data_IF_071530745006
#
_entry.id   IF_071530745006
#
_cell.length_a   1.000
_cell.length_b   1.000
_cell.length_c   1.000
_cell.angle_alpha   90.00
_cell.angle_beta   90.00
_cell.angle_gamma   90.00
#
_symmetry.space_group_name_H-M   'P 1'
#
loop_
_entity.id
_entity.type
_entity.pdbx_description
1 polymer ?
#
# COMPACT_ATOMS: atom_id res chain seq x y z
N UNK A 1 22.69 -3.70 5.68
CA UNK A 1 21.58 -3.21 4.55
C UNK A 1 20.96 -4.39 4.62
N UNK A 2 19.52 -4.55 4.49
CA UNK A 2 18.85 -5.72 4.42
C UNK A 2 17.99 -6.63 2.96
N UNK A 3 17.86 -7.95 3.14
CA UNK A 3 17.46 -8.56 1.90
C UNK A 3 16.52 -7.43 1.45
N UNK A 4 15.44 -6.89 1.60
CA UNK A 4 14.40 -6.13 1.40
C UNK A 4 14.76 -4.86 0.36
N UNK A 5 15.54 -4.21 0.91
CA UNK A 5 16.29 -3.25 0.39
C UNK A 5 16.93 -3.44 -0.85
N UNK A 6 17.79 -4.53 -0.91
CA UNK A 6 18.76 -5.14 -1.55
C UNK A 6 17.59 -5.81 -3.33
N UNK A 7 17.13 -6.17 -2.38
CA UNK A 7 15.41 -7.20 -3.43
C UNK A 7 15.12 -5.62 -4.36
N UNK A 8 14.98 -4.80 -3.98
CA UNK A 8 14.01 -3.73 -4.13
C UNK A 8 15.14 -2.38 -5.30
N UNK A 9 16.65 -2.26 -4.88
CA UNK A 9 17.13 -1.75 -5.73
C UNK A 9 17.79 -2.93 -6.99
N UNK A 10 17.56 -3.97 -7.24
CA UNK A 10 17.53 -4.87 -8.44
C UNK A 10 16.16 -4.73 -9.03
N UNK A 11 15.04 -5.10 -8.14
CA UNK A 11 13.98 -4.25 -9.39
C UNK A 11 14.08 -3.09 -9.78
N UNK A 12 14.04 -1.92 -9.11
CA UNK A 12 14.69 -0.43 -9.71
C UNK A 12 15.55 -1.00 -11.16
N UNK A 13 16.87 -1.46 -10.76
CA UNK A 13 17.71 -1.82 -12.21
C UNK A 13 17.11 -2.18 -13.02
N UNK A 14 15.97 -3.26 -13.01
CA UNK A 14 15.56 -3.91 -13.79
C UNK A 14 14.36 -3.09 -14.74
N UNK A 15 13.65 -2.05 -13.67
CA UNK A 15 12.53 -1.68 -14.21
C UNK A 15 13.56 -0.47 -14.98
N UNK A 16 14.78 0.65 -14.64
CA UNK A 16 15.34 1.06 -15.65
C UNK A 16 15.99 0.27 -16.61
N UNK A 17 16.30 -0.78 -16.99
CA UNK A 17 17.17 -1.05 -17.83
C UNK A 17 15.64 -1.70 -19.26
N UNK A 18 14.62 -1.95 -18.98
CA UNK A 18 13.79 -2.52 -19.25
C UNK A 18 13.05 -0.66 -20.18
N UNK A 19 12.95 -0.05 -19.61
CA UNK A 19 12.83 1.38 -20.13
C UNK A 19 13.94 1.81 -21.03
N UNK A 20 14.80 1.63 -20.88
CA UNK A 20 16.42 2.02 -21.69
C UNK A 20 16.43 1.07 -22.65
N UNK A 21 15.37 -0.28 -23.08
CA UNK A 21 15.56 -1.22 -23.74
C UNK A 21 16.68 -1.93 -24.13
N UNK A 22 17.28 -2.34 -22.90
CA UNK A 22 18.09 -3.49 -22.62
C UNK A 22 18.09 -5.08 -22.55
N UNK A 23 18.87 -5.69 -23.14
CA UNK A 23 18.61 -7.11 -23.41
C UNK A 23 17.48 -7.73 -21.86
N UNK A 24 16.24 -8.54 -22.48
CA UNK A 24 15.13 -9.15 -21.72
C UNK A 24 15.60 -10.01 -20.94
N UNK A 25 17.18 -10.82 -21.65
CA UNK A 25 17.61 -11.47 -20.53
C UNK A 25 18.18 -11.30 -19.10
N UNK A 26 19.13 -10.10 -19.56
CA UNK A 26 19.15 -9.14 -18.54
C UNK A 26 18.12 -8.45 -17.08
N UNK A 27 17.19 -7.89 -17.77
CA UNK A 27 16.22 -7.77 -16.64
C UNK A 27 15.49 -8.63 -15.96
N UNK A 28 15.27 -10.13 -16.92
CA UNK A 28 14.71 -10.63 -16.01
C UNK A 28 15.80 -11.90 -15.28
N UNK A 29 17.19 -11.42 -15.35
CA UNK A 29 18.11 -11.97 -13.90
C UNK A 29 18.43 -10.85 -12.70
N UNK A 30 18.16 -9.49 -13.26
CA UNK A 30 17.89 -8.91 -12.13
C UNK A 30 16.38 -8.93 -11.21
N UNK A 31 15.37 -9.52 -11.91
CA UNK A 31 13.94 -9.83 -11.50
C UNK A 31 14.20 -11.18 -10.63
N UNK A 32 14.83 -12.10 -11.07
CA UNK A 32 14.93 -13.68 -10.62
C UNK A 32 16.05 -13.31 -9.35
N UNK A 33 16.92 -12.82 -9.25
CA UNK A 33 18.08 -12.27 -8.31
C UNK A 33 17.11 -11.80 -7.36
N UNK A 34 16.62 -10.68 -7.46
CA UNK A 34 15.76 -9.99 -6.54
C UNK A 34 14.53 -10.78 -5.77
N UNK A 35 13.85 -11.32 -6.31
CA UNK A 35 13.07 -12.89 -5.68
C UNK A 35 13.78 -13.82 -5.20
N UNK A 36 15.22 -14.32 -5.80
CA UNK A 36 16.07 -14.99 -4.46
C UNK A 36 16.46 -14.81 -3.69
N UNK A 37 16.56 -13.33 -3.69
CA UNK A 37 17.24 -12.22 -2.40
C UNK A 37 16.24 -12.86 -1.30
N UNK A 38 15.13 -12.26 -1.51
CA UNK A 38 13.81 -11.66 -0.16
C UNK A 38 13.64 -13.37 -0.16
N UNK A 39 13.80 -14.51 -0.42
CA UNK A 39 13.50 -16.07 -0.05
C UNK A 39 14.52 -16.60 0.82
N UNK A 40 16.17 -15.45 0.56
CA UNK A 40 17.36 -16.56 1.11
C UNK A 40 16.85 -15.82 2.68
N UNK A 41 16.94 -16.77 3.71
CA UNK A 41 16.69 -16.91 4.89
C UNK A 41 18.00 -16.16 5.71
N UNK A 42 19.27 -16.19 4.83
CA UNK A 42 20.51 -15.38 5.64
C UNK A 42 20.56 -14.31 4.92
N UNK A 43 20.65 -13.29 6.01
CA UNK A 43 21.45 -12.04 5.31
C UNK A 43 22.35 -11.90 4.74
N UNK A 44 21.85 -11.34 3.09
CA UNK A 44 22.62 -10.77 1.93
C UNK A 44 24.12 -10.01 2.13
N UNK A 45 24.03 -9.25 3.24
CA UNK A 45 24.78 -8.38 3.69
C UNK A 45 25.99 -9.58 4.83
N UNK A 46 25.86 -10.56 5.11
CA UNK A 46 26.92 -11.87 5.80
C UNK A 46 27.41 -12.63 4.24
N UNK A 47 26.58 -12.92 3.75
CA UNK A 47 27.25 -13.47 2.41
C UNK A 47 27.61 -12.73 1.50
N UNK A 48 27.81 -11.63 1.74
CA UNK A 48 28.94 -11.15 0.95
C UNK A 48 30.17 -11.03 1.80
N UNK A 49 30.35 -10.55 2.76
CA UNK A 49 31.31 -10.99 3.81
C UNK A 49 32.13 -11.87 3.48
N UNK A 50 31.12 -13.19 3.30
CA UNK A 50 31.85 -14.67 3.53
C UNK A 50 32.16 -14.58 1.77
N UNK A 51 31.86 -13.83 0.72
CA UNK A 51 32.16 -14.50 -0.71
C UNK A 51 31.06 -15.21 -0.98
N UNK A 52 29.86 -15.67 -0.44
CA UNK A 52 29.43 -16.48 -1.41
C UNK A 52 27.50 -16.36 -1.53
N UNK A 53 27.68 -15.13 -2.41
CA UNK A 53 26.96 -15.06 -3.16
C UNK A 53 26.31 -15.47 -4.41
N UNK A 54 27.30 -15.77 -5.11
CA UNK A 54 27.33 -16.68 -6.27
C UNK A 54 26.55 -17.77 -6.23
N UNK A 55 26.13 -17.97 -4.82
CA UNK A 55 25.53 -19.47 -4.28
C UNK A 55 24.04 -19.34 -4.23
N UNK A 56 23.56 -18.04 -4.33
CA UNK A 56 21.96 -17.54 -4.31
C UNK A 56 21.76 -18.22 -6.12
N UNK A 57 20.71 -19.06 -6.41
CA UNK A 57 19.97 -19.15 -7.30
C UNK A 57 19.61 -17.56 -8.05
N UNK A 58 20.21 -17.49 -9.39
CA UNK A 58 19.75 -16.25 -10.16
C UNK A 58 20.35 -14.70 -9.96
N UNK A 59 21.56 -15.63 -8.72
CA UNK A 59 22.73 -14.07 -9.08
C UNK A 59 24.06 -14.62 -9.16
N UNK A 60 24.23 -14.09 -10.79
CA UNK A 60 25.50 -14.40 -11.99
C UNK A 60 26.50 -13.70 -11.00
N UNK A 61 27.53 -13.40 -11.70
CA UNK A 61 28.99 -12.77 -11.16
C UNK A 61 28.78 -11.10 -11.56
N UNK A 62 28.31 -10.78 -12.43
CA UNK A 62 27.80 -9.30 -12.53
C UNK A 62 26.53 -9.19 -11.35
N UNK A 63 25.78 -9.39 -10.96
CA UNK A 63 24.87 -9.28 -10.26
C UNK A 63 25.19 -8.81 -8.54
N UNK A 64 26.28 -9.93 -8.48
CA UNK A 64 27.13 -10.07 -7.43
C UNK A 64 27.84 -8.92 -6.95
N UNK A 65 28.82 -8.88 -7.97
CA UNK A 65 29.51 -7.53 -7.69
C UNK A 65 28.67 -6.24 -7.97
N UNK A 66 27.46 -5.85 -8.02
CA UNK A 66 26.52 -5.28 -8.01
C UNK A 66 26.10 -5.09 -6.55
N UNK A 67 25.62 -6.06 -6.18
CA UNK A 67 25.12 -6.25 -4.24
C UNK A 67 26.26 -5.85 -3.46
N UNK A 68 27.44 -6.29 -3.70
CA UNK A 68 29.08 -6.26 -3.13
C UNK A 68 29.22 -4.81 -3.24
N UNK A 69 28.98 -3.75 -4.03
CA UNK A 69 29.29 -2.47 -3.98
C UNK A 69 28.22 -1.79 -3.45
N UNK A 70 27.21 -2.13 -3.48
CA UNK A 70 25.65 -1.38 -2.45
C UNK A 70 26.07 -1.97 -0.91
N UNK A 71 26.45 -2.95 -0.23
CA UNK A 71 26.66 -3.49 0.98
C UNK A 71 28.11 -3.09 1.29
N UNK A 72 29.05 -3.22 0.50
CA UNK A 72 30.56 -2.74 1.24
C UNK A 72 30.80 -1.37 0.93
N UNK A 73 30.46 -0.79 -0.04
CA UNK A 73 31.15 0.52 -0.50
C UNK A 73 29.85 1.25 -0.56
N UNK A 74 28.40 1.15 0.01
CA UNK A 74 27.49 2.03 -0.05
C UNK A 74 27.51 2.71 -1.61
N UNK A 75 28.04 2.30 -2.71
CA UNK A 75 27.53 3.02 -3.90
C UNK A 75 26.56 2.63 -4.97
N UNK A 76 25.86 3.63 -4.89
CA UNK A 76 24.47 3.50 -5.03
C UNK A 76 24.64 4.57 -6.67
N UNK A 77 25.47 4.71 -7.28
CA UNK A 77 26.04 5.42 -8.58
C UNK A 77 25.37 4.89 -10.16
N UNK A 78 25.43 3.60 -9.89
CA UNK A 78 24.64 2.68 -11.16
C UNK A 78 23.17 2.77 -11.17
N UNK A 79 22.61 2.82 -9.83
CA UNK A 79 21.01 3.02 -9.63
C UNK A 79 20.51 4.58 -9.66
N UNK A 80 21.12 5.04 -9.24
CA UNK A 80 21.07 6.21 -9.05
C UNK A 80 21.08 7.07 -10.37
N UNK A 81 21.81 6.78 -11.54
CA UNK A 81 22.34 7.03 -13.02
C UNK A 81 21.32 6.81 -13.61
N UNK A 82 20.85 5.38 -13.50
CA UNK A 82 19.75 4.53 -14.64
C UNK A 82 18.10 5.48 -13.78
N UNK A 83 18.10 5.72 -12.51
CA UNK A 83 16.48 6.27 -12.35
C UNK A 83 16.42 7.41 -12.41
N UNK A 84 17.59 8.43 -13.09
CA UNK A 84 17.83 9.85 -13.71
C UNK A 84 17.33 10.16 -14.99
N UNK A 85 17.47 9.14 -15.53
CA UNK A 85 16.89 8.66 -17.01
C UNK A 85 16.04 8.55 -17.28
N UNK A 86 15.07 8.09 -16.17
CA UNK A 86 13.74 8.45 -15.87
C UNK A 86 12.74 9.21 -16.47
N UNK A 87 11.42 9.56 -16.36
CA UNK A 87 10.81 10.57 -16.65
C UNK A 87 10.01 10.67 -15.61
N UNK A 88 9.65 12.11 -14.80
CA UNK A 88 9.60 11.83 -13.06
C UNK A 88 7.99 11.41 -12.86
N UNK A 89 7.59 11.47 -13.91
CA UNK A 89 5.67 10.81 -14.02
C UNK A 89 5.91 9.38 -14.60
N UNK A 90 7.05 8.60 -14.35
CA UNK A 90 7.02 7.28 -14.92
C UNK A 90 5.64 6.72 -14.75
N UNK A 91 5.91 6.37 -13.30
CA UNK A 91 4.90 5.30 -13.10
C UNK A 91 2.82 5.64 -12.73
N UNK A 92 2.87 7.16 -13.19
CA UNK A 92 2.22 7.98 -13.47
C UNK A 92 1.07 7.85 -14.93
N UNK A 93 2.45 7.52 -15.86
CA UNK A 93 2.23 7.09 -17.45
C UNK A 93 2.09 5.80 -17.40
N UNK A 94 2.75 4.62 -17.14
CA UNK A 94 2.51 3.45 -16.85
C UNK A 94 0.76 3.09 -16.81
N UNK A 95 -0.01 3.63 -15.80
CA UNK A 95 -0.63 3.36 -15.20
C UNK A 95 -2.26 3.93 -16.87
N UNK A 96 -1.61 4.76 -17.40
CA UNK A 96 -2.24 4.44 -18.55
C UNK A 96 -2.63 3.33 -19.39
N UNK A 97 -3.51 2.71 -19.61
CA UNK A 97 -3.69 1.61 -20.53
C UNK A 97 -2.99 1.75 -21.78
N UNK A 98 -2.33 0.51 -22.51
CA UNK A 98 -1.23 0.50 -23.45
C UNK A 98 -0.06 1.54 -23.22
N UNK A 99 -0.05 2.67 -22.27
CA UNK A 99 1.19 3.10 -22.42
C UNK A 99 2.03 2.13 -21.54
N UNK A 100 2.79 1.26 -21.95
CA UNK A 100 4.13 0.23 -21.51
C UNK A 100 5.38 1.52 -21.88
N UNK A 101 6.44 0.74 -21.61
CA UNK A 101 8.02 1.39 -21.70
C UNK A 101 8.39 2.06 -22.69
N UNK A 102 8.05 1.47 -23.97
CA UNK A 102 8.23 1.35 -25.18
C UNK A 102 7.32 2.60 -25.79
N UNK A 103 6.84 3.29 -25.50
CA UNK A 103 5.56 4.32 -25.71
C UNK A 103 5.67 5.39 -25.01
N UNK A 104 5.95 4.93 -23.77
CA UNK A 104 6.80 6.49 -22.62
C UNK A 104 7.91 6.79 -23.24
N UNK A 105 8.85 6.22 -23.40
CA UNK A 105 10.62 6.74 -24.06
C UNK A 105 10.03 6.86 -25.04
N UNK A 106 9.44 6.76 -26.29
CA UNK A 106 8.92 7.75 -27.72
C UNK A 106 8.54 8.90 -26.91
N UNK A 107 7.92 9.43 -25.92
CA UNK A 107 6.77 10.42 -25.42
C UNK A 107 8.28 11.33 -24.62
N UNK A 108 9.12 10.64 -24.25
CA UNK A 108 10.01 11.31 -23.23
C UNK A 108 11.15 11.70 -24.09
N UNK A 109 11.58 11.48 -25.25
CA UNK A 109 12.80 11.34 -26.03
C UNK A 109 12.34 12.26 -27.27
N UNK A 110 10.84 11.77 -27.50
CA UNK A 110 10.57 12.81 -28.87
C UNK A 110 9.85 14.00 -28.67
N UNK A 111 9.38 13.85 -27.53
CA UNK A 111 7.74 15.24 -27.04
C UNK A 111 8.35 15.76 -25.97
N UNK A 112 9.89 15.20 -25.27
CA UNK A 112 9.99 15.87 -23.68
C UNK A 112 8.82 15.47 -22.87
N UNK A 113 7.77 14.70 -22.58
CA UNK A 113 7.32 14.27 -21.93
C UNK A 113 7.85 13.56 -21.00
N UNK A 114 7.42 14.28 -19.35
CA UNK A 114 8.23 13.30 -18.34
C UNK A 114 6.90 13.33 -17.32
N UNK A 115 5.80 14.01 -17.38
CA UNK A 115 4.74 13.77 -16.65
C UNK A 115 3.39 13.52 -17.50
N UNK A 116 2.27 13.48 -16.69
CA UNK A 116 0.92 13.38 -17.38
C UNK A 116 0.63 14.83 -17.41
N UNK A 117 0.98 15.60 -16.86
CA UNK A 117 0.44 17.68 -17.52
C UNK A 117 1.05 17.46 -18.49
N UNK A 118 2.29 16.90 -18.85
CA UNK A 118 3.04 17.39 -20.24
C UNK A 118 2.01 16.41 -21.36
N UNK A 119 2.36 15.08 -20.97
CA UNK A 119 1.41 14.34 -21.97
C UNK A 119 0.27 14.74 -22.10
N UNK A 120 -1.27 15.52 -21.13
CA UNK A 120 -2.38 16.03 -21.85
C UNK A 120 -2.08 17.30 -22.42
N UNK A 121 -0.79 17.80 -22.45
CA UNK A 121 -0.67 18.98 -23.01
C UNK A 121 -0.02 18.32 -24.80
N UNK A 122 0.78 17.36 -24.87
CA UNK A 122 1.17 17.28 -26.16
C UNK A 122 -0.15 16.17 -27.02
N UNK A 123 -1.23 15.99 -26.29
CA UNK A 123 -2.21 15.46 -26.87
C UNK A 123 -3.11 16.68 -27.27
N UNK A 124 -3.35 17.84 -26.76
CA UNK A 124 -3.97 19.03 -27.01
C UNK A 124 -3.05 19.97 -27.94
N UNK A 125 -2.07 19.95 -28.18
CA UNK A 125 -1.36 20.23 -29.16
C UNK A 125 -1.14 19.36 -30.83
N UNK A 126 -1.80 18.28 -30.34
CA UNK A 126 -2.21 17.42 -31.57
C UNK A 126 -0.69 16.55 -31.86
N UNK A 127 0.43 16.53 -30.81
CA UNK A 127 1.80 16.44 -31.20
C UNK A 127 1.98 14.63 -31.49
N UNK A 128 1.16 13.95 -30.94
CA UNK A 128 1.24 12.41 -31.13
C UNK A 128 0.84 12.31 -32.69
N UNK A 129 0.23 12.94 -33.55
CA UNK A 129 -0.35 12.55 -34.87
C UNK A 129 1.29 12.63 -35.57
N UNK A 130 1.12 11.08 -36.05
CA UNK A 130 1.85 10.70 -36.70
C UNK A 130 3.42 9.50 -36.28
N UNK A 131 3.40 9.82 -35.51
CA UNK A 131 3.95 9.23 -34.14
C UNK A 131 3.99 7.48 -34.70
N UNK A 132 4.92 6.91 -34.86
CA UNK A 132 5.13 5.27 -35.35
C UNK A 132 4.18 4.68 -34.46
N UNK A 133 4.67 4.77 -33.15
CA UNK A 133 4.23 4.41 -31.47
C UNK A 133 3.27 4.86 -31.01
N UNK A 134 2.44 5.57 -31.62
CA UNK A 134 1.03 6.58 -31.42
C UNK A 134 -0.40 6.20 -32.90
N UNK A 135 -0.64 4.92 -33.32
CA UNK A 135 -1.68 5.09 -34.01
C UNK A 135 -3.05 5.32 -33.85
N UNK A 136 -4.00 6.14 -34.30
CA UNK A 136 -4.89 7.08 -34.58
C UNK A 136 -5.61 6.54 -33.48
N UNK A 137 -6.46 5.47 -33.99
CA UNK A 137 -7.03 4.91 -32.67
C UNK A 137 -6.45 4.67 -30.93
N UNK A 138 -5.41 4.78 -31.17
CA UNK A 138 -4.82 4.27 -29.72
C UNK A 138 -5.07 6.12 -29.45
N UNK A 139 -4.28 6.99 -29.88
CA UNK A 139 -4.48 8.32 -29.77
C UNK A 139 -6.23 9.31 -29.50
N UNK A 140 -6.70 8.72 -30.29
CA UNK A 140 -8.72 8.76 -30.13
C UNK A 140 -8.93 8.39 -28.30
N UNK A 141 -8.42 7.48 -27.58
CA UNK A 141 -8.57 6.78 -26.92
C UNK A 141 -7.82 7.71 -25.35
N UNK A 142 -6.58 8.16 -25.68
CA UNK A 142 -5.71 8.68 -25.02
C UNK A 142 -6.61 9.88 -23.52
N UNK A 143 -7.15 10.66 -24.34
CA UNK A 143 -7.81 11.80 -23.42
C UNK A 143 -8.84 11.49 -22.71
N UNK A 144 -9.72 9.92 -22.71
CA UNK A 144 -10.79 9.42 -21.87
C UNK A 144 -9.41 8.67 -20.56
N UNK A 145 -8.32 7.88 -21.13
CA UNK A 145 -7.89 7.11 -20.10
C UNK A 145 -7.19 8.32 -19.60
N UNK A 146 -6.36 9.15 -20.02
CA UNK A 146 -5.95 10.10 -19.11
C UNK A 146 -6.66 10.84 -18.19
N UNK A 147 -8.14 11.18 -18.60
CA UNK A 147 -8.84 11.74 -17.59
C UNK A 147 -9.03 10.97 -16.50
N UNK A 148 -9.27 9.50 -16.42
CA UNK A 148 -9.88 8.53 -15.86
C UNK A 148 -8.34 8.67 -14.69
N UNK A 149 -7.15 8.76 -14.62
CA UNK A 149 -5.68 8.45 -14.00
C UNK A 149 -5.73 9.62 -13.43
N UNK A 150 -6.11 10.61 -13.92
CA UNK A 150 -5.85 12.33 -13.51
C UNK A 150 -6.98 12.23 -12.41
N UNK A 151 -7.96 11.40 -12.20
CA UNK A 151 -9.28 11.62 -11.95
C UNK A 151 -8.76 10.99 -10.02
N UNK A 152 -7.98 9.89 -10.15
CA UNK A 152 -7.76 9.48 -9.05
C UNK A 152 -6.19 9.29 -8.67
N UNK A 153 -5.91 10.75 -9.43
CA UNK A 153 -4.06 11.51 -8.84
C UNK A 153 -4.26 12.10 -7.52
N UNK A 154 -3.51 11.58 -6.78
CA UNK A 154 -3.23 11.87 -5.31
C UNK A 154 -4.25 10.51 -4.52
N UNK A 155 -4.29 10.00 -4.62
CA UNK A 155 -5.25 8.70 -4.09
C UNK A 155 -4.43 6.93 -4.14
N UNK A 156 -4.62 6.52 -2.57
CA UNK A 156 -4.08 5.14 -3.01
C UNK A 156 -5.44 4.54 -2.05
N UNK A 157 -5.22 3.03 -2.92
CA UNK A 157 -5.55 2.16 -1.76
C UNK A 157 -5.42 2.24 -0.43
N UNK A 158 -6.45 1.40 0.41
CA UNK A 158 -5.97 1.63 1.77
C UNK A 158 -4.82 0.93 2.20
N UNK A 159 -5.04 -0.38 1.63
CA UNK A 159 -3.20 -1.31 1.70
C UNK A 159 -2.12 -0.75 1.34
N UNK A 160 -2.28 -0.05 0.16
CA UNK A 160 -1.02 0.96 0.25
C UNK A 160 -0.58 2.29 0.89
N UNK A 161 -1.80 2.62 1.32
CA UNK A 161 -1.90 3.88 2.07
C UNK A 161 -0.87 3.31 3.57
N UNK A 162 -1.64 2.24 4.08
CA UNK A 162 -1.22 1.46 5.80
C UNK A 162 0.24 1.19 5.19
N UNK A 163 1.23 0.10 4.29
CA UNK A 163 2.23 0.18 3.95
C UNK A 163 2.92 1.74 4.31
N UNK A 164 2.67 2.24 3.41
CA UNK A 164 3.51 3.48 3.49
C UNK A 164 3.18 4.26 4.92
N UNK A 165 1.89 4.58 5.58
CA UNK A 165 2.39 4.98 6.96
C UNK A 165 3.03 4.50 8.11
N UNK A 166 3.39 3.02 7.69
CA UNK A 166 4.00 1.96 8.71
C UNK A 166 5.41 2.02 8.21
N UNK A 167 5.70 2.25 6.92
CA UNK A 167 7.17 2.25 6.75
C UNK A 167 7.60 3.54 7.58
N UNK A 168 7.00 4.49 7.44
CA UNK A 168 7.12 6.11 8.08
C UNK A 168 7.29 5.90 9.59
N UNK A 169 6.43 5.08 10.14
CA UNK A 169 6.32 4.92 11.52
C UNK A 169 7.61 4.28 11.85
N UNK A 170 7.78 3.14 11.39
CA UNK A 170 8.74 2.03 11.68
C UNK A 170 10.01 3.68 11.65
N UNK A 171 10.66 4.03 10.55
CA UNK A 171 11.29 4.86 10.44
C UNK A 171 11.80 5.91 11.61
N UNK A 172 10.48 6.53 11.84
CA UNK A 172 10.40 7.52 12.91
C UNK A 172 10.70 6.48 14.39
N UNK A 173 10.12 5.20 14.61
CA UNK A 173 10.66 4.44 15.94
C UNK A 173 12.19 4.17 16.26
N UNK A 174 12.77 3.51 14.51
CA UNK A 174 14.15 3.59 14.82
C UNK A 174 15.11 4.95 15.22
N UNK A 175 14.67 5.80 15.41
CA UNK A 175 14.90 6.85 15.74
C UNK A 175 14.57 7.31 17.57
N UNK A 176 13.80 6.73 17.91
CA UNK A 176 13.25 6.42 19.43
C UNK A 176 11.74 7.31 19.94
N UNK A 177 11.50 7.92 18.38
CA UNK A 177 10.27 8.90 17.99
C UNK A 177 8.87 7.65 18.08
N UNK A 178 7.99 8.30 18.71
CA UNK A 178 6.73 7.50 19.10
C UNK A 178 5.83 7.94 17.43
N UNK A 179 5.24 7.17 16.99
CA UNK A 179 3.80 7.65 15.84
C UNK A 179 3.43 7.00 15.63
N UNK A 180 1.89 7.19 15.44
CA UNK A 180 1.19 6.14 15.08
C UNK A 180 -0.04 6.71 13.67
N UNK A 181 -0.57 5.73 12.94
CA UNK A 181 -1.33 6.54 12.09
C UNK A 181 -2.94 6.77 12.46
N UNK A 182 -2.56 7.94 11.65
CA UNK A 182 -4.60 8.52 12.38
C UNK A 182 -5.29 8.59 10.74
N UNK A 183 -6.13 9.68 10.91
CA UNK A 183 -6.69 10.31 9.73
C UNK A 183 -7.57 9.01 9.18
N UNK A 184 -7.72 8.75 7.76
CA UNK A 184 -8.01 7.89 6.67
C UNK A 184 -7.56 6.66 6.83
N UNK A 185 -6.27 6.10 7.25
CA UNK A 185 -5.47 4.97 7.69
C UNK A 185 -6.30 4.22 8.71
N UNK A 186 -6.45 5.29 9.96
CA UNK A 186 -6.90 4.72 11.21
C UNK A 186 -8.65 4.43 11.21
N UNK A 187 -9.28 4.96 10.12
CA UNK A 187 -10.59 4.25 10.06
C UNK A 187 -10.82 3.23 8.38
N UNK A 188 -9.53 2.74 8.43
CA UNK A 188 -9.69 1.81 7.40
C UNK A 188 -10.63 2.48 6.04
N UNK A 189 -10.62 3.59 5.52
CA UNK A 189 -11.31 4.38 4.42
C UNK A 189 -10.49 3.32 2.83
N UNK A 190 -11.14 2.77 2.58
CA UNK A 190 -10.84 1.91 1.37
C UNK A 190 -9.67 2.87 0.69
N UNK A 191 -10.30 4.18 0.14
CA UNK A 191 -9.56 5.32 -0.89
C UNK A 191 -9.02 6.38 0.31
N UNK A 192 -7.49 6.93 0.20
CA UNK A 192 -7.08 7.49 1.04
C UNK A 192 -6.42 8.32 0.26
N UNK A 193 -6.69 9.89 0.35
CA UNK A 193 -6.58 11.01 -0.14
C UNK A 193 -5.10 11.88 0.68
N UNK A 194 -4.98 11.64 1.91
CA UNK A 194 -3.76 11.86 2.68
C UNK A 194 -3.65 10.77 3.99
N UNK A 195 -2.15 10.38 3.92
CA UNK A 195 -1.40 9.67 4.84
C UNK A 195 -1.30 10.90 6.23
N UNK A 196 -2.16 10.41 7.41
CA UNK A 196 -2.00 11.29 8.88
C UNK A 196 -1.17 10.23 9.32
N UNK A 197 -0.07 11.00 10.22
CA UNK A 197 0.51 10.00 11.64
C UNK A 197 0.68 11.22 12.58
N UNK A 198 0.05 10.85 13.61
CA UNK A 198 0.29 11.51 14.94
C UNK A 198 1.70 11.35 15.62
N UNK A 199 2.45 11.91 15.67
CA UNK A 199 3.57 11.67 16.40
C UNK A 199 3.87 12.69 17.76
N UNK A 200 4.09 11.79 18.68
CA UNK A 200 4.09 11.98 19.83
C UNK A 200 5.95 12.70 20.36
N UNK A 201 5.56 14.16 20.43
CA UNK A 201 6.75 15.06 20.18
C UNK A 201 7.06 15.96 21.38
N UNK A 202 8.50 15.96 21.96
CA UNK A 202 8.67 16.72 22.64
C UNK A 202 9.29 18.27 21.49
N UNK A 203 9.77 19.11 22.50
CA UNK A 203 10.71 20.40 22.05
C UNK A 203 11.67 19.82 21.10
N UNK A 204 12.38 18.78 22.31
CA UNK A 204 14.06 18.32 21.47
C UNK A 204 14.16 17.17 20.42
N UNK A 205 12.12 16.27 19.98
CA UNK A 205 12.23 15.52 19.00
C UNK A 205 12.19 16.09 17.39
N UNK A 206 12.41 17.70 17.70
CA UNK A 206 11.61 17.60 15.90
C UNK A 206 13.03 18.01 15.09
N UNK A 207 14.11 17.99 16.09
CA UNK A 207 15.10 17.76 14.93
C UNK A 207 15.45 16.11 14.57
N UNK A 208 15.25 14.95 15.54
CA UNK A 208 15.31 13.76 15.51
C UNK A 208 14.53 13.58 14.38
N UNK A 209 12.80 14.23 14.05
CA UNK A 209 11.88 14.15 13.22
C UNK A 209 12.70 14.16 12.00
N UNK A 210 13.02 15.61 11.34
CA UNK A 210 13.74 15.93 10.34
C UNK A 210 14.85 15.29 9.86
N UNK A 211 16.02 14.87 10.48
CA UNK A 211 16.50 13.70 10.58
C UNK A 211 16.13 12.46 10.01
N UNK A 212 15.12 12.15 10.40
CA UNK A 212 14.58 10.92 9.90
C UNK A 212 13.79 11.19 8.69
N UNK A 213 13.15 11.77 8.30
CA UNK A 213 12.64 12.19 7.15
C UNK A 213 13.77 12.23 5.71
N UNK A 214 15.13 12.06 6.68
CA UNK A 214 16.03 12.47 5.42
C UNK A 214 16.36 13.76 4.73
N UNK A 215 16.82 14.31 3.56
CA UNK A 215 16.16 15.42 2.93
C UNK A 215 15.14 15.20 1.88
N UNK A 216 14.38 15.70 2.01
CA UNK A 216 13.17 16.01 1.16
C UNK A 216 12.79 17.45 1.45
N UNK A 217 11.80 17.79 0.60
CA UNK A 217 10.88 19.38 0.18
C UNK A 217 10.02 18.59 1.41
N UNK A 218 10.29 18.66 3.03
CA UNK A 218 9.28 18.91 4.00
C UNK A 218 9.15 20.04 4.21
N UNK A 219 7.60 20.58 3.98
CA UNK A 219 7.44 22.14 4.38
C UNK A 219 6.69 22.15 5.99
N UNK A 220 7.34 22.31 6.73
CA UNK A 220 7.10 22.90 8.21
C UNK A 220 6.16 24.28 8.58
N UNK A 221 5.17 23.71 9.05
CA UNK A 221 4.26 24.87 8.93
C UNK A 221 3.97 24.71 10.72
N UNK A 222 3.84 25.19 11.54
CA UNK A 222 3.32 25.16 13.14
C UNK A 222 3.67 23.75 13.51
N UNK A 223 3.10 22.95 14.21
CA UNK A 223 3.03 21.50 14.89
C UNK A 223 2.86 20.21 13.19
N UNK A 224 2.75 21.03 11.77
CA UNK A 224 2.71 19.97 11.18
C UNK A 224 3.93 19.83 10.08
N UNK A 225 4.56 18.62 10.38
CA UNK A 225 5.16 18.57 8.78
C UNK A 225 4.77 18.21 7.44
N UNK A 226 4.59 18.58 6.43
CA UNK A 226 3.89 18.37 5.47
C UNK A 226 5.26 17.43 4.45
N UNK A 227 5.22 16.04 4.33
CA UNK A 227 6.02 15.05 3.33
C UNK A 227 5.14 15.00 2.03
N UNK A 228 6.09 15.79 0.31
CA UNK A 228 5.25 16.39 -0.33
C UNK A 228 5.32 14.42 -0.85
N UNK A 229 4.36 14.08 -2.12
CA UNK A 229 3.49 13.17 -2.36
C UNK A 229 4.68 12.48 -2.99
N UNK A 230 4.84 10.79 -3.07
CA UNK A 230 5.65 10.14 -4.29
C UNK A 230 4.79 9.40 -4.97
N UNK A 231 5.17 9.88 -6.59
CA UNK A 231 5.12 9.12 -7.52
C UNK A 231 3.44 8.93 -7.88
N UNK A 232 2.77 10.24 -7.46
CA UNK A 232 1.36 10.85 -7.60
C UNK A 232 0.35 9.99 -6.85
N UNK A 233 1.17 10.15 -5.61
CA UNK A 233 0.36 9.34 -4.12
C UNK A 233 0.01 10.79 -3.64
N UNK A 234 -0.84 10.41 -2.26
CA UNK A 234 -1.18 11.79 -1.46
C UNK A 234 -0.11 12.26 -0.72
N UNK A 235 -0.09 13.19 0.05
CA UNK A 235 0.31 13.83 0.85
C UNK A 235 0.41 13.33 2.11
N UNK A 236 1.33 13.07 2.99
CA UNK A 236 1.87 12.67 4.06
C UNK A 236 1.77 14.23 4.97
N UNK A 237 1.30 13.96 6.16
CA UNK A 237 1.03 14.92 7.59
C UNK A 237 1.80 14.64 8.61
N UNK A 238 2.64 14.69 9.25
CA UNK A 238 3.26 14.36 10.25
C UNK A 238 2.22 15.72 11.18
N UNK A 239 1.74 15.27 12.14
CA UNK A 239 1.24 15.72 13.12
C UNK A 239 1.71 15.83 14.97
N UNK A 240 2.58 16.80 15.12
CA UNK A 240 3.45 16.95 16.29
C UNK A 240 3.00 17.16 17.05
N UNK A 241 2.93 16.36 18.25
CA UNK A 241 1.61 16.50 19.58
C UNK A 241 2.53 15.96 20.76
N UNK A 242 2.52 17.02 21.74
CA UNK A 242 2.74 16.64 23.39
C UNK A 242 2.49 15.46 23.80
N UNK A 243 2.56 14.86 24.97
CA UNK A 243 2.03 13.77 25.08
C UNK A 243 1.20 14.03 25.90
N UNK A 244 0.35 15.04 26.49
CA UNK A 244 -0.56 15.73 27.51
C UNK A 244 -1.80 15.77 26.22
N UNK A 245 -1.69 16.53 25.10
CA UNK A 245 -2.61 16.29 24.21
C UNK A 245 -2.63 14.98 23.13
N UNK A 246 -2.05 14.27 23.77
CA UNK A 246 -1.91 12.58 22.63
C UNK A 246 -3.79 12.28 22.52
N UNK A 247 -4.28 12.52 22.96
CA UNK A 247 -5.83 11.42 22.75
C UNK A 247 -7.00 12.77 22.26
N UNK A 248 -6.52 13.93 22.31
CA UNK A 248 -7.37 14.65 21.95
C UNK A 248 -6.94 14.55 20.27
N UNK A 249 -5.46 14.94 20.06
CA UNK A 249 -5.32 15.09 18.70
C UNK A 249 -5.32 13.79 18.04
N UNK A 250 -5.46 12.97 18.62
CA UNK A 250 -5.71 11.30 18.10
C UNK A 250 -6.99 11.69 17.70
N UNK A 251 -8.29 11.74 18.64
CA UNK A 251 -9.93 12.14 18.11
C UNK A 251 -9.34 12.99 16.71
N UNK A 252 -9.24 14.06 16.90
CA UNK A 252 -9.36 15.50 16.12
C UNK A 252 -8.69 14.69 14.29
N UNK A 253 -7.87 14.62 14.74
CA UNK A 253 -6.78 13.81 13.58
C UNK A 253 -7.45 12.99 12.72
N UNK A 254 -7.91 11.82 13.88
CA UNK A 254 -8.38 10.89 13.23
C UNK A 254 -9.79 11.29 12.54
N UNK A 255 -10.69 12.14 12.85
CA UNK A 255 -11.69 12.32 11.83
C UNK A 255 -12.55 11.44 12.28
N UNK A 256 -13.54 11.32 10.73
CA UNK A 256 -13.83 12.05 9.76
C UNK A 256 -13.70 13.70 10.03
N UNK A 257 -14.19 14.81 9.41
CA UNK A 257 -14.38 16.06 9.56
C UNK A 257 -15.75 16.22 10.08
N UNK A 258 -16.67 15.46 9.58
CA UNK A 258 -18.49 15.44 9.86
C UNK A 258 -18.31 14.74 11.15
N UNK A 259 -17.16 13.86 11.54
CA UNK A 259 -17.63 13.30 13.10
C UNK A 259 -17.18 14.10 14.22
N UNK A 260 -16.19 14.66 13.76
CA UNK A 260 -15.85 16.13 14.51
C UNK A 260 -16.44 16.93 15.07
N UNK A 261 -17.25 17.64 13.80
CA UNK A 261 -18.61 18.34 13.42
C UNK A 261 -19.30 18.01 14.79
N UNK A 262 -19.80 16.45 14.45
CA UNK A 262 -21.06 16.40 15.51
C UNK A 262 -20.72 16.34 16.48
N UNK A 263 -19.53 15.55 16.75
CA UNK A 263 -19.24 15.89 18.31
C UNK A 263 -19.00 17.53 18.96
N UNK A 264 -18.32 18.33 18.39
CA UNK A 264 -18.09 19.56 18.86
C UNK A 264 -19.78 20.13 18.90
N UNK A 265 -20.69 19.68 18.09
CA UNK A 265 -22.46 20.71 18.32
C UNK A 265 -22.53 20.13 19.71
N UNK A 266 -22.60 18.55 19.67
CA UNK A 266 -23.10 18.11 21.06
C UNK A 266 -22.50 18.48 22.25
N UNK A 267 -21.07 18.83 22.19
CA UNK A 267 -20.33 19.49 23.52
C UNK A 267 -20.92 20.50 23.78
N UNK A 268 -20.93 21.23 22.57
CA UNK A 268 -21.52 22.83 22.81
C UNK A 268 -23.34 22.86 23.65
N UNK A 269 -23.77 21.72 22.96
CA UNK A 269 -24.89 21.93 23.68
C UNK A 269 -24.92 21.25 25.31
N UNK A 270 -24.15 20.81 25.73
CA UNK A 270 -23.63 20.09 26.87
C UNK A 270 -23.17 20.83 27.69
N UNK A 271 -22.27 22.32 27.02
CA UNK A 271 -21.29 23.04 27.88
C UNK A 271 -20.39 23.01 27.81
N UNK A 272 -19.60 22.29 26.93
CA UNK A 272 -18.62 21.81 26.57
C UNK A 272 -18.04 22.50 25.36
N UNK A 273 -16.44 22.42 25.00
CA UNK A 273 -15.75 23.06 23.90
C UNK A 273 -14.50 22.26 23.90
N UNK A 274 -14.39 21.26 22.31
CA UNK A 274 -13.81 20.48 21.91
C UNK A 274 -12.81 21.53 20.93
N UNK A 275 -11.32 21.68 21.67
CA UNK A 275 -10.91 22.81 21.04
C UNK A 275 -9.90 22.04 19.82
N UNK A 276 -8.75 22.78 19.48
CA UNK A 276 -7.73 22.18 18.73
C UNK A 276 -6.54 21.80 20.05
N UNK A 277 -6.64 22.06 21.30
CA UNK A 277 -5.25 21.82 22.16
C UNK A 277 -5.87 21.30 23.15
N UNK A 278 -7.25 21.52 23.46
CA UNK A 278 -7.94 21.66 24.92
C UNK A 278 -9.43 21.14 25.23
N UNK A 279 -10.23 20.40 26.16
CA UNK A 279 -11.59 20.55 26.33
C UNK A 279 -11.98 21.40 27.32
N UNK A 280 -12.84 22.04 27.16
CA UNK A 280 -13.30 22.71 28.51
C UNK A 280 -14.89 22.31 28.36
N UNK A 281 -15.34 22.16 29.93
CA UNK A 281 -16.70 22.21 30.52
C UNK A 281 -17.22 23.40 31.28
N UNK A 282 -18.27 23.88 31.15
CA UNK A 282 -18.00 25.06 31.68
C UNK A 282 -17.35 26.13 32.05
N UNK A 283 -16.28 26.44 31.33
CA UNK A 283 -15.03 27.22 31.09
C UNK A 283 -14.26 26.81 31.35
N UNK A 284 -13.84 25.75 32.39
CA UNK A 284 -12.70 24.71 32.84
C UNK A 284 -12.19 23.73 32.26
N UNK A 285 -10.67 23.70 31.99
CA UNK A 285 -10.37 22.68 31.66
C UNK A 285 -10.29 21.28 32.37
N UNK A 286 -10.96 20.17 30.93
CA UNK A 286 -10.75 18.61 31.08
C UNK A 286 -9.50 18.16 30.76
N UNK A 287 -8.52 17.43 32.15
CA UNK A 287 -7.80 16.10 31.34
C UNK A 287 -8.44 14.81 30.86
N UNK A 288 -8.11 14.44 29.50
CA UNK A 288 -8.34 13.80 28.99
C UNK A 288 -7.52 12.14 28.84
N UNK A 289 -7.35 11.32 29.54
CA UNK A 289 -6.25 10.13 29.09
C UNK A 289 -6.28 9.28 27.99
N UNK A 290 -7.36 9.28 27.36
CA UNK A 290 -7.75 8.66 26.72
C UNK A 290 -8.95 8.63 25.34
N UNK A 291 -9.82 8.61 24.43
CA UNK A 291 -10.42 8.97 23.72
C UNK A 291 -11.52 8.53 24.52
N UNK A 292 -12.12 7.64 24.84
CA UNK A 292 -12.73 7.00 25.56
C UNK A 292 -13.28 8.35 26.58
N UNK A 293 -12.52 8.27 27.14
CA UNK A 293 -12.74 9.70 28.09
C UNK A 293 -13.46 10.69 27.36
N UNK A 294 -13.49 11.20 25.91
CA UNK A 294 -13.88 12.69 25.40
C UNK A 294 -15.74 11.67 25.38
N UNK A 295 -15.52 10.51 25.00
CA UNK A 295 -16.84 10.16 24.38
C UNK A 295 -17.94 10.14 25.80
N UNK A 296 -17.20 9.88 27.02
CA UNK A 296 -17.97 9.11 28.31
C UNK A 296 -18.36 10.72 28.71
N UNK A 297 -16.87 11.73 28.51
CA UNK A 297 -17.51 13.18 28.49
C UNK A 297 -18.85 13.81 27.93
N UNK A 298 -18.97 13.38 26.64
CA UNK A 298 -20.45 13.54 25.54
C UNK A 298 -21.29 12.68 26.35
N UNK A 299 -21.40 11.41 26.95
CA UNK A 299 -22.59 10.66 27.31
C UNK A 299 -22.34 9.59 26.44
N UNK A 300 -21.78 9.70 25.73
CA UNK A 300 -21.58 8.50 24.28
C UNK A 300 -20.86 7.36 25.23
N UNK A 301 -21.11 5.72 23.98
CA UNK A 301 -20.46 4.91 24.04
C UNK A 301 -19.32 5.08 23.00
N UNK A 302 -18.30 4.92 23.21
CA UNK A 302 -16.98 4.67 22.35
C UNK A 302 -17.16 4.16 21.13
N UNK A 303 -16.78 5.06 20.18
CA UNK A 303 -16.96 5.03 19.17
C UNK A 303 -15.53 4.43 18.23
N UNK A 304 -15.41 2.95 17.86
CA UNK A 304 -14.02 2.51 17.18
C UNK A 304 -14.31 3.84 15.75
N UNK A 305 -12.68 4.15 15.68
CA UNK A 305 -12.54 4.92 14.57
C UNK A 305 -13.00 4.42 13.03
N UNK A 306 -12.77 3.29 12.50
CA UNK A 306 -13.63 2.52 11.09
C UNK A 306 -15.43 2.93 11.02
N UNK A 307 -15.91 3.61 12.29
CA UNK A 307 -17.40 3.94 12.04
C UNK A 307 -17.43 5.72 12.38
N UNK A 308 -16.39 6.00 12.30
CA UNK A 308 -16.29 7.72 12.83
C UNK A 308 -16.35 8.36 11.40
N UNK A 309 -17.49 8.12 10.38
CA UNK A 309 -18.02 8.82 9.11
C UNK A 309 -18.87 9.88 8.94
N UNK A 310 -19.44 10.28 10.37
CA UNK A 310 -20.11 11.30 9.92
C UNK A 310 -21.63 11.35 9.99
N UNK A 311 -21.94 9.81 10.13
CA UNK A 311 -23.60 9.10 9.31
C UNK A 311 -24.33 9.69 11.05
N UNK A 312 -25.21 10.05 10.08
CA UNK A 312 -26.32 10.09 11.46
C UNK A 312 -26.74 8.90 12.86
N UNK A 313 -26.37 7.77 12.27
CA UNK A 313 -26.62 6.19 12.84
C UNK A 313 -25.35 6.23 13.90
N UNK A 314 -24.40 6.86 13.68
CA UNK A 314 -23.18 6.70 14.30
C UNK A 314 -23.65 6.98 15.76
N UNK A 315 -23.53 8.57 16.25
CA UNK A 315 -24.38 9.09 17.30
C UNK A 315 -25.08 8.48 18.21
N UNK A 316 -26.40 8.03 16.88
CA UNK A 316 -27.28 7.63 18.00
C UNK A 316 -27.35 6.40 18.05
N UNK A 317 -26.74 5.17 17.91
CA UNK A 317 -26.29 4.19 18.63
C UNK A 317 -25.16 4.36 19.76
N UNK A 318 -23.95 5.38 19.79
CA UNK A 318 -23.34 5.91 21.18
C UNK A 318 -24.32 6.04 21.53
N UNK A 319 -25.45 6.70 21.51
CA UNK A 319 -26.18 7.64 22.99
C UNK A 319 -26.57 6.50 23.29
N UNK A 320 -27.13 5.45 22.61
CA UNK A 320 -28.15 4.38 23.12
C UNK A 320 -27.55 3.10 23.77
N UNK A 321 -26.11 3.54 23.60
CA UNK A 321 -25.14 2.29 24.27
C UNK A 321 -25.20 0.96 23.53
N UNK A 322 -25.72 1.45 22.07
CA UNK A 322 -25.71 0.33 20.83
C UNK A 322 -24.73 0.04 19.39
N UNK A 323 -23.64 0.51 20.09
CA UNK A 323 -22.18 -0.08 19.20
C UNK A 323 -21.55 -1.18 19.30
N UNK A 324 -21.45 -2.20 18.35
CA UNK A 324 -21.56 -3.75 18.58
C UNK A 324 -20.39 -3.43 18.54
N UNK A 325 -19.76 -4.75 19.11
CA UNK A 325 -17.96 -5.15 19.01
C UNK A 325 -18.02 -4.85 17.48
N UNK A 326 -16.68 -4.62 17.07
CA UNK A 326 -16.41 -5.15 15.73
C UNK A 326 -15.38 -6.35 15.55
N UNK A 327 -15.21 -7.07 14.92
CA UNK A 327 -14.79 -8.02 13.71
C UNK A 327 -13.10 -7.40 14.18
N UNK A 328 -12.10 -8.22 14.79
CA UNK A 328 -11.16 -8.38 15.01
C UNK A 328 -10.24 -9.54 14.12
N UNK A 329 -8.42 -9.11 13.88
CA UNK A 329 -8.00 -9.73 13.30
C UNK A 329 -8.15 -11.15 13.89
N UNK A 330 -7.94 -11.32 14.95
CA UNK A 330 -8.07 -13.14 15.46
C UNK A 330 -9.29 -13.79 16.02
N UNK A 331 -10.38 -12.77 15.31
CA UNK A 331 -12.09 -13.22 15.16
C UNK A 331 -11.82 -14.49 13.60
N UNK A 332 -10.90 -13.97 12.20
CA UNK A 332 -10.94 -14.72 11.57
C UNK A 332 -9.88 -15.95 11.68
N UNK A 333 -10.48 -16.66 11.21
CA UNK A 333 -10.53 -17.98 11.64
C UNK A 333 -10.18 -19.03 10.45
N UNK A 334 -10.03 -18.13 9.29
CA UNK A 334 -9.77 -18.87 7.68
C UNK A 334 -9.59 -17.67 6.80
N UNK A 335 -9.52 -18.24 5.47
CA UNK A 335 -9.41 -17.43 3.90
C UNK A 335 -10.35 -18.50 3.53
N UNK A 336 -11.57 -17.59 2.31
CA UNK A 336 -12.42 -18.61 1.36
C UNK A 336 -12.52 -18.82 0.32
N UNK A 337 -11.66 -17.67 -0.48
CA UNK A 337 -11.25 -17.05 -1.26
C UNK A 337 -10.03 -17.18 -1.73
N UNK A 338 -9.42 -18.43 -2.44
CA UNK A 338 -7.75 -18.23 -2.46
C UNK A 338 -7.91 -19.29 -3.99
N UNK A 339 -6.50 -18.67 -4.50
CA UNK A 339 -6.11 -19.25 -6.23
C UNK A 339 -4.90 -19.51 -6.06
N UNK A 340 -5.00 -21.05 -6.59
CA UNK A 340 -3.47 -22.10 -6.74
C UNK A 340 -3.15 -21.80 -7.98
N UNK A 341 -1.58 -22.13 -8.39
CA UNK A 341 -1.23 -22.45 -9.61
C UNK A 341 -2.25 -22.91 -10.32
N UNK A 342 -2.94 -23.78 -10.36
CA UNK A 342 -3.79 -24.54 -10.64
C UNK A 342 -4.53 -23.58 -12.01
N UNK A 343 -4.75 -22.14 -11.69
CA UNK A 343 -5.83 -20.90 -12.15
C UNK A 343 -4.56 -19.92 -12.57
N UNK A 344 -4.67 -18.81 -11.90
CA UNK A 344 -3.71 -17.47 -11.96
C UNK A 344 -3.20 -17.22 -10.56
N UNK A 345 -2.96 -18.03 -10.16
CA UNK A 345 -2.23 -18.41 -8.47
C UNK A 345 -0.92 -18.57 -8.74
N UNK A 346 -0.31 -18.06 -7.95
CA UNK A 346 1.53 -18.37 -8.40
C UNK A 346 1.77 -19.55 -6.98
N UNK A 347 1.33 -20.23 -6.34
CA UNK A 347 1.49 -20.95 -5.07
C UNK A 347 0.68 -22.41 -5.56
N UNK A 348 1.28 -23.32 -4.94
CA UNK A 348 0.94 -24.98 -5.25
C UNK A 348 -0.21 -24.96 -4.12
N UNK A 349 -0.94 -25.86 -4.12
CA UNK A 349 -1.96 -25.79 -3.20
C UNK A 349 -1.41 -26.50 -1.53
N UNK A 350 -0.22 -27.00 -1.73
CA UNK A 350 0.35 -27.65 -0.70
C UNK A 350 0.86 -26.22 -0.17
N UNK A 351 1.36 -25.68 -0.73
CA UNK A 351 2.38 -24.49 -0.03
C UNK A 351 0.94 -23.53 0.33
N UNK A 352 0.10 -22.89 -0.65
CA UNK A 352 -0.91 -22.14 0.22
C UNK A 352 -1.90 -22.80 1.26
N UNK A 353 -2.21 -24.00 1.67
CA UNK A 353 -2.25 -24.68 2.70
C UNK A 353 -1.61 -24.58 3.75
N UNK A 354 -0.44 -24.74 3.94
CA UNK A 354 1.29 -24.81 4.52
C UNK A 354 0.88 -23.07 4.98
N UNK A 355 1.08 -21.81 4.07
CA UNK A 355 0.98 -20.49 4.46
C UNK A 355 -0.30 -20.27 5.16
N UNK A 356 -1.59 -20.98 5.17
CA UNK A 356 -2.78 -20.50 6.16
C UNK A 356 -2.41 -21.38 7.40
N UNK A 357 -1.91 -22.18 7.65
CA UNK A 357 -1.70 -22.94 8.84
C UNK A 357 -0.56 -21.74 9.73
N UNK A 358 0.17 -21.44 8.93
CA UNK A 358 1.55 -20.47 9.34
C UNK A 358 0.62 -19.24 10.03
N UNK A 359 -0.10 -19.03 9.40
CA UNK A 359 -1.24 -18.00 9.52
C UNK A 359 -2.14 -18.29 11.12
N UNK A 360 -2.25 -19.32 11.72
CA UNK A 360 -3.24 -19.58 12.69
C UNK A 360 -4.55 -20.22 12.23
N UNK A 361 -4.29 -19.94 11.04
CA UNK A 361 -5.98 -20.46 10.24
C UNK A 361 -6.45 -21.54 10.64
N UNK A 362 -7.63 -22.06 10.93
CA UNK A 362 -8.42 -23.37 10.87
C UNK A 362 -9.13 -24.30 9.44
N UNK A 363 -9.38 -23.14 8.70
CA UNK A 363 -9.80 -23.80 7.61
C UNK A 363 -9.20 -22.44 6.68
N UNK A 364 -9.10 -23.40 5.53
CA UNK A 364 -8.41 -22.63 3.71
C UNK A 364 -9.78 -23.11 2.64
N UNK A 365 -10.27 -21.83 1.64
CA UNK A 365 -10.47 -22.52 1.09
C UNK A 365 -10.28 -22.24 -0.48
N UNK A 366 -10.04 -23.20 -1.30
CA UNK A 366 -9.55 -23.18 -2.53
C UNK A 366 -10.66 -22.68 -3.63
N UNK A 367 -10.84 -21.57 -4.78
CA UNK A 367 -11.27 -21.39 -5.27
C UNK A 367 -10.88 -20.59 -6.80
N UNK A 368 -10.27 -21.88 -7.27
CA UNK A 368 -9.82 -21.47 -8.60
C UNK A 368 -10.58 -20.82 -9.69
N UNK A 369 -10.12 -20.21 -10.60
CA UNK A 369 -11.05 -19.52 -11.85
C UNK A 369 -11.48 -21.00 -12.47
N UNK A 370 -12.90 -20.94 -13.19
CA UNK A 370 -13.88 -21.42 -13.80
C UNK A 370 -13.47 -21.39 -15.68
N UNK A 371 -13.75 -22.65 -16.23
CA UNK A 371 -13.24 -22.97 -17.87
C UNK A 371 -13.61 -21.47 -18.43
N UNK A 372 -14.54 -20.53 -17.82
CA UNK A 372 -14.81 -19.31 -19.09
C UNK A 372 -13.66 -18.47 -18.66
N UNK A 373 -12.57 -18.18 -17.78
CA UNK A 373 -11.89 -17.79 -17.46
C UNK A 373 -10.35 -17.91 -18.28
N UNK A 374 -10.29 -18.10 -19.33
CA UNK A 374 -9.51 -18.93 -20.20
C UNK A 374 -8.12 -17.97 -20.21
N UNK A 375 -8.06 -16.57 -20.12
CA UNK A 375 -7.13 -15.81 -19.60
C UNK A 375 -6.20 -15.98 -18.19
N UNK A 376 -6.99 -16.34 -17.36
CA UNK A 376 -6.30 -16.63 -15.70
C UNK A 376 -6.49 -18.52 -15.98
N UNK A 377 -6.21 -19.27 -17.40
CA UNK A 377 -6.04 -20.58 -16.59
C UNK A 377 -7.32 -21.52 -15.93
N UNK A 378 -8.31 -20.76 -16.15
CA UNK A 378 -9.72 -21.47 -16.04
C UNK A 378 -9.88 -23.15 -16.12
N UNK A 379 -10.31 -23.51 -14.77
CA UNK A 379 -10.42 -25.28 -14.58
C UNK A 379 -11.53 -26.17 -15.74
N UNK A 380 -11.97 -26.47 -16.37
CA UNK A 380 -12.50 -27.69 -16.55
C UNK A 380 -13.17 -28.47 -15.39
N UNK A 381 -14.18 -29.04 -15.93
CA UNK A 381 -14.74 -30.00 -15.33
C UNK A 381 -14.09 -31.14 -14.29
N UNK A 382 -13.35 -31.94 -15.77
CA UNK A 382 -12.61 -32.76 -15.60
C UNK A 382 -11.13 -32.35 -14.39
N UNK A 383 -10.50 -31.14 -14.73
CA UNK A 383 -9.57 -30.43 -13.57
C UNK A 383 -9.91 -30.29 -12.13
N UNK A 384 -11.30 -29.62 -12.02
CA UNK A 384 -11.66 -29.22 -10.99
C UNK A 384 -11.69 -30.74 -10.23
N UNK A 385 -12.30 -31.74 -10.70
CA UNK A 385 -12.69 -33.15 -10.05
C UNK A 385 -11.31 -33.88 -9.89
N UNK A 386 -9.98 -33.59 -10.42
CA UNK A 386 -8.75 -34.16 -10.01
C UNK A 386 -8.45 -33.07 -9.12
N UNK A 387 -8.34 -31.63 -9.20
CA UNK A 387 -8.39 -30.44 -7.57
C UNK A 387 -8.70 -31.40 -6.45
N UNK A 388 -10.33 -31.55 -6.57
CA UNK A 388 -11.29 -32.16 -5.46
C UNK A 388 -10.67 -33.21 -4.87
N UNK A 389 -9.91 -33.90 -5.61
CA UNK A 389 -8.87 -35.50 -5.52
C UNK A 389 -7.76 -35.37 -4.63
N UNK A 390 -7.05 -34.48 -5.02
CA UNK A 390 -5.99 -33.26 -4.58
C UNK A 390 -6.28 -33.09 -2.99
N UNK A 391 -7.11 -32.11 -2.89
CA UNK A 391 -7.65 -31.68 -1.99
C UNK A 391 -8.20 -32.35 -0.55
N UNK A 392 -8.24 -33.69 -1.20
CA UNK A 392 -9.27 -35.10 -0.51
C UNK A 392 -7.85 -35.47 0.42
N UNK A 393 -6.54 -35.90 -0.97
CA UNK A 393 -5.56 -36.36 -0.09
C UNK A 393 -4.81 -35.68 0.94
N UNK A 394 -4.33 -34.00 0.44
CA UNK A 394 -4.15 -33.29 1.15
C UNK A 394 -4.70 -33.46 2.82
N UNK A 395 -5.36 -33.29 2.71
CA UNK A 395 -6.18 -33.10 3.73
C UNK A 395 -6.38 -34.01 5.21
N UNK A 396 -6.51 -35.22 4.41
CA UNK A 396 -6.21 -36.39 5.13
C UNK A 396 -4.49 -36.74 5.80
N UNK A 397 -3.63 -35.81 5.15
CA UNK A 397 -2.23 -35.78 5.38
C UNK A 397 -2.16 -34.79 6.44
N UNK A 398 -3.49 -33.96 6.37
CA UNK A 398 -2.96 -32.14 7.12
C UNK A 398 -4.56 -32.27 8.22
N UNK A 399 -4.60 -33.33 9.17
CA UNK A 399 -6.02 -33.06 9.76
C UNK A 399 -6.84 -31.63 10.74
N UNK A 400 -4.98 -31.04 10.69
CA UNK A 400 -5.03 -29.75 11.45
C UNK A 400 -5.80 -28.49 11.01
N UNK A 401 -6.04 -29.06 9.50
CA UNK A 401 -6.93 -27.99 8.94
C UNK A 401 -7.33 -28.08 7.75
N UNK A 402 -8.87 -27.59 7.88
CA UNK A 402 -10.21 -28.16 7.08
C UNK A 402 -9.87 -27.51 5.47
N UNK A 403 -9.92 -27.86 4.59
CA UNK A 403 -9.58 -27.75 3.14
C UNK A 403 -11.07 -27.83 2.72
N UNK A 404 -11.62 -26.23 2.19
CA UNK A 404 -12.60 -26.64 1.33
C UNK A 404 -12.35 -26.53 -0.21
N UNK A 405 -13.30 -27.27 -0.53
CA UNK A 405 -13.12 -27.59 -2.02
C UNK A 405 -14.38 -26.24 -2.98
N UNK A 406 -14.14 -25.30 -3.27
CA UNK A 406 -14.46 -24.53 -4.13
C UNK A 406 -14.04 -24.10 -5.45
N UNK A 407 -14.99 -23.20 -6.27
CA UNK A 407 -14.36 -22.87 -7.64
C UNK A 407 -15.21 -21.45 -7.85
N UNK A 408 -14.23 -20.20 -7.89
CA UNK A 408 -14.77 -18.96 -8.23
C UNK A 408 -15.07 -19.19 -10.15
N UNK A 409 -16.95 -19.64 -10.09
CA UNK A 409 -17.71 -19.54 -11.28
C UNK A 409 -18.27 -18.24 -11.87
N UNK A 410 -17.25 -18.48 -12.90
CA UNK A 410 -17.79 -16.77 -14.12
C UNK A 410 -19.85 -17.20 -13.88
N UNK A 411 -20.51 -15.94 -14.00
CA UNK A 411 -21.20 -15.44 -14.76
C UNK A 411 -21.20 -15.65 -16.17
N UNK A 412 -22.26 -16.56 -16.99
CA UNK A 412 -22.16 -16.16 -18.22
C UNK A 412 -22.99 -14.57 -18.63
N UNK A 413 -23.20 -14.56 -19.66
CA UNK A 413 -23.87 -13.26 -20.70
C UNK A 413 -25.42 -13.72 -20.54
N UNK A 414 -25.63 -14.51 -20.25
CA UNK A 414 -26.89 -14.97 -20.15
C UNK A 414 -27.57 -15.27 -18.54
N UNK A 415 -26.58 -14.97 -17.58
CA UNK A 415 -26.68 -15.02 -16.48
C UNK A 415 -26.89 -16.44 -15.74
N UNK A 416 -26.59 -17.54 -16.76
CA UNK A 416 -25.93 -18.96 -16.63
C UNK A 416 -24.82 -18.83 -15.29
N UNK A 417 -24.33 -19.67 -14.68
CA UNK A 417 -23.15 -20.26 -14.37
C UNK A 417 -22.45 -20.93 -15.30
N UNK A 418 -21.30 -21.18 -15.30
CA UNK A 418 -20.27 -21.74 -16.27
C UNK A 418 -19.82 -23.04 -15.37
#
# INVERSE_FOLDING_TARGET
>A
MDNRLIARYLLEMARGMEYLDESPFRVQAYRKAAQSILETPVPVSEMVEQGRLSGIPGVGKGIASTIEAWVRDRDFSAVEELNARLPRGLDELLKIPGLGFKRIRALHTQLSVETLDDLQEAIRQGKLSGMRAFPRKFVDSLPRSLERVMSYRGKLLISAGLSRAEAMILQLASRGVKARATGQCRRFAEVIERIDILVECSGEDREKILDSLGEPHAVIRNDTVTVPPSAGGPVMELHLVPRERLSLRLLLTTGSDAHILALRKLASEMGAEIGEDEITLRGRPVSVSAEEDIYRLLGLQYLPPEVREGRDSELARARTNAVPALLEIGDIRGTIHNHTDRSDGVSSLPAMVRGAMERGYRWIGISDHSKSAYYAGGLDEEAVALQHREISALGGELPEITIFRGIESDILADGSLD
#
